data_IF_697393151716
#
_entry.id   IF_697393151716
#
_cell.length_a   1.000
_cell.length_b   1.000
_cell.length_c   1.000
_cell.angle_alpha   90.00
_cell.angle_beta   90.00
_cell.angle_gamma   90.00
#
_symmetry.space_group_name_H-M   'P 1'
#
loop_
_entity.id
_entity.type
_entity.pdbx_description
1 polymer ?
#
# COMPACT_ATOMS: atom_id res chain seq x y z
N UNK A 1 11.33 9.69 18.27
CA UNK A 1 11.62 9.92 16.53
C UNK A 1 10.57 8.42 16.16
N UNK A 2 9.09 9.01 15.30
CA UNK A 2 8.19 8.19 14.94
C UNK A 2 8.40 7.83 13.93
N UNK A 3 9.08 6.65 13.44
CA UNK A 3 9.18 6.08 12.33
C UNK A 3 8.12 5.57 11.36
N UNK A 4 7.65 6.03 10.21
CA UNK A 4 6.58 5.89 9.42
C UNK A 4 6.52 4.59 8.52
N UNK A 5 5.65 3.85 8.46
CA UNK A 5 5.86 2.27 8.07
C UNK A 5 4.77 2.64 7.09
N UNK A 6 5.27 1.89 5.66
CA UNK A 6 4.05 1.64 4.44
C UNK A 6 3.79 0.53 4.32
N UNK A 7 2.49 0.31 4.22
CA UNK A 7 1.62 -0.50 4.69
C UNK A 7 0.84 -1.18 2.87
N UNK A 8 0.74 -2.27 2.61
CA UNK A 8 0.51 -3.02 0.83
C UNK A 8 -0.86 -3.54 1.04
N UNK A 9 -2.01 -3.21 1.04
CA UNK A 9 -3.53 -4.08 1.31
C UNK A 9 -3.98 -4.97 0.04
N UNK A 10 -3.01 -5.17 -0.58
CA UNK A 10 -2.91 -5.91 -2.11
C UNK A 10 -2.80 -7.22 -2.11
N UNK A 11 -2.36 -7.32 -0.65
CA UNK A 11 -1.82 -8.70 -0.63
C UNK A 11 -2.09 -9.90 -1.59
N UNK A 12 -1.90 -10.80 -2.42
CA UNK A 12 -2.31 -11.65 -3.39
C UNK A 12 -3.30 -12.91 -2.40
N UNK A 13 -3.03 -13.32 -1.32
CA UNK A 13 -4.18 -13.97 -1.01
C UNK A 13 -5.02 -13.90 0.41
N UNK A 14 -6.04 -14.69 0.50
CA UNK A 14 -7.31 -14.81 1.32
C UNK A 14 -6.85 -15.19 2.73
N UNK A 15 -5.62 -15.35 2.98
CA UNK A 15 -5.32 -16.05 4.53
C UNK A 15 -5.00 -14.65 5.16
N UNK A 16 -4.95 -13.74 5.19
CA UNK A 16 -3.95 -12.54 6.21
C UNK A 16 -5.30 -11.75 6.84
N UNK A 17 -6.35 -11.95 7.30
CA UNK A 17 -7.11 -11.15 7.92
C UNK A 17 -6.81 -11.04 9.19
N UNK A 18 -5.91 -11.67 10.06
CA UNK A 18 -5.67 -12.22 11.73
C UNK A 18 -4.12 -11.37 12.20
N UNK A 19 -3.32 -11.70 11.21
CA UNK A 19 -1.58 -11.22 11.83
C UNK A 19 -1.27 -9.56 11.56
N UNK A 20 -1.73 -8.90 10.05
CA UNK A 20 -2.07 -7.36 10.03
C UNK A 20 -2.71 -6.43 10.71
N UNK A 21 -4.00 -7.25 11.26
CA UNK A 21 -4.52 -6.42 11.85
C UNK A 21 -4.07 -6.42 13.65
N UNK A 22 -3.46 -7.64 13.80
CA UNK A 22 -2.75 -7.32 15.25
C UNK A 22 -1.61 -6.18 15.52
N UNK A 23 -0.93 -6.47 13.95
CA UNK A 23 0.24 -5.06 14.49
C UNK A 23 0.15 -3.70 14.02
N UNK A 24 -1.08 -3.78 13.68
CA UNK A 24 -1.49 -2.38 13.32
C UNK A 24 -2.71 -1.58 14.45
N UNK A 25 -2.45 -2.26 15.50
CA UNK A 25 -3.11 -1.61 16.63
C UNK A 25 -2.13 -1.11 17.48
N UNK A 26 -1.02 -1.41 17.40
CA UNK A 26 -0.10 -1.50 18.73
C UNK A 26 1.08 -0.25 18.21
N UNK A 27 0.90 0.48 17.20
CA UNK A 27 1.71 1.95 17.40
C UNK A 27 0.90 2.56 16.40
N UNK A 28 0.79 3.91 16.36
CA UNK A 28 -0.44 5.12 16.29
C UNK A 28 -0.16 5.68 14.53
N UNK A 29 0.79 5.32 14.08
CA UNK A 29 0.55 5.76 12.52
C UNK A 29 1.97 4.44 11.73
N UNK A 30 1.09 4.04 10.83
CA UNK A 30 1.20 3.70 9.67
C UNK A 30 0.59 4.13 8.34
N UNK A 31 1.54 4.74 7.57
CA UNK A 31 1.13 4.90 6.23
C UNK A 31 0.38 4.29 4.93
N UNK A 32 -0.41 4.69 3.98
CA UNK A 32 -0.15 3.64 2.99
C UNK A 32 -0.30 4.13 1.85
N UNK A 33 0.63 4.22 0.78
CA UNK A 33 0.73 4.55 -0.59
C UNK A 33 -0.28 4.73 -1.19
N UNK A 34 -0.61 5.72 -2.17
CA UNK A 34 -2.00 6.00 -2.99
C UNK A 34 -1.57 4.98 -4.10
N UNK A 35 -0.28 4.67 -4.11
CA UNK A 35 -0.35 2.82 -4.88
C UNK A 35 -1.04 1.81 -4.32
N UNK A 36 -1.03 1.81 -3.45
CA UNK A 36 -2.10 0.41 -2.55
C UNK A 36 -3.71 0.70 -2.80
N UNK A 37 -3.79 2.11 -3.19
CA UNK A 37 -4.90 2.37 -2.99
C UNK A 37 -5.39 2.28 -4.83
N UNK A 38 -4.57 2.19 -5.74
CA UNK A 38 -4.61 1.92 -6.73
C UNK A 38 -4.44 0.91 -7.54
N UNK A 39 -4.08 -0.24 -6.83
CA UNK A 39 -4.24 -1.42 -6.73
C UNK A 39 -5.11 -2.62 -6.35
N UNK A 40 -5.51 -1.68 -5.43
CA UNK A 40 -6.92 -2.63 -4.47
C UNK A 40 -8.35 -1.75 -5.83
N UNK A 41 -8.19 -0.40 -6.40
CA UNK A 41 -9.16 0.15 -7.11
C UNK A 41 -8.80 -0.85 -8.65
N UNK A 42 -7.86 -0.94 -9.22
CA UNK A 42 -7.89 -2.01 -10.02
C UNK A 42 -8.20 -3.09 -10.33
N UNK A 43 -8.04 -4.61 -9.01
CA UNK A 43 -8.33 -5.28 -8.72
C UNK A 43 -10.11 -5.26 -8.37
N UNK A 44 -10.27 -4.18 -8.21
CA UNK A 44 -11.90 -4.38 -8.02
C UNK A 44 -12.48 -4.18 -9.48
N UNK A 45 -11.75 -2.93 -10.04
CA UNK A 45 -12.46 -2.84 -11.67
C UNK A 45 -12.13 -3.87 -12.53
N UNK A 46 -11.63 -5.20 -11.90
CA UNK A 46 -11.02 -6.17 -13.06
C UNK A 46 -11.80 -7.40 -12.75
N UNK A 47 -12.59 -7.22 -11.46
CA UNK A 47 -13.62 -8.09 -10.57
C UNK A 47 -12.72 -9.25 -9.75
N UNK A 48 -11.36 -8.85 -9.78
CA UNK A 48 -10.55 -9.84 -8.78
C UNK A 48 -10.85 -9.92 -7.57
N UNK A 49 -11.07 -8.48 -6.99
CA UNK A 49 -11.66 -8.28 -5.52
C UNK A 49 -13.05 -7.55 -5.52
N UNK A 50 -13.99 -8.23 -4.52
CA UNK A 50 -14.92 -7.75 -4.38
C UNK A 50 -15.08 -7.34 -3.15
N UNK A 51 -15.56 -5.93 -2.99
CA UNK A 51 -15.92 -5.02 -2.17
C UNK A 51 -17.17 -4.78 -1.53
N UNK A 52 -17.21 -5.05 -0.15
CA UNK A 52 -18.83 -4.33 0.64
C UNK A 52 -19.48 -3.19 -0.23
N UNK A 53 -19.01 -1.81 -0.61
CA UNK A 53 -19.09 -0.69 -1.06
C UNK A 53 -18.28 -0.63 -2.25
N UNK A 54 -18.67 0.50 -3.02
CA UNK A 54 -17.57 1.03 -4.09
C UNK A 54 -16.34 1.47 -3.64
N UNK A 55 -15.03 0.90 -4.29
CA UNK A 55 -13.84 1.12 -4.14
C UNK A 55 -13.26 2.38 -3.26
N UNK A 56 -13.88 3.45 -3.96
CA UNK A 56 -13.35 4.82 -3.38
C UNK A 56 -14.21 5.21 -1.90
N UNK A 57 -15.31 4.67 -1.93
CA UNK A 57 -16.07 5.12 -0.80
C UNK A 57 -15.38 3.73 0.75
N UNK A 58 -15.03 2.53 -0.15
CA UNK A 58 -14.63 1.56 1.09
C UNK A 58 -13.18 2.18 1.11
N UNK A 59 -12.28 2.47 0.52
CA UNK A 59 -10.85 3.39 1.30
C UNK A 59 -11.28 4.37 1.66
N UNK A 60 -11.83 4.84 1.39
CA UNK A 60 -11.74 6.09 2.34
C UNK A 60 -12.16 5.78 3.91
N UNK A 61 -13.18 5.20 4.16
CA UNK A 61 -13.63 4.70 5.42
C UNK A 61 -12.33 3.52 5.98
N UNK A 62 -12.05 2.96 5.45
CA UNK A 62 -10.21 1.99 5.83
C UNK A 62 -9.49 3.31 6.56
N UNK A 63 -9.08 4.30 5.59
CA UNK A 63 -8.14 5.44 6.19
C UNK A 63 -8.74 5.94 7.23
N UNK A 64 -9.84 6.29 7.39
CA UNK A 64 -10.59 7.17 8.58
C UNK A 64 -10.25 6.44 9.43
N UNK A 65 -11.63 4.82 9.56
CA UNK A 65 -10.86 4.53 10.72
C UNK A 65 -10.14 3.50 11.24
N UNK A 66 -9.12 3.62 10.60
CA UNK A 66 -7.71 3.32 11.31
C UNK A 66 -6.42 4.28 10.83
N UNK A 67 -7.35 5.51 11.13
CA UNK A 67 -6.32 6.74 11.57
C UNK A 67 -4.63 6.93 10.28
N UNK A 68 -4.95 6.77 8.88
CA UNK A 68 -3.94 6.56 8.48
C UNK A 68 -3.86 7.65 7.62
N UNK A 69 -2.71 7.88 7.42
CA UNK A 69 -2.22 9.02 6.27
C UNK A 69 -1.72 8.24 5.33
N UNK A 70 -2.37 8.73 3.69
CA UNK A 70 -1.84 8.45 2.74
C UNK A 70 -0.63 9.25 2.12
N UNK A 71 0.90 8.48 2.04
CA UNK A 71 1.31 8.78 1.27
C UNK A 71 1.14 9.11 -0.40
N UNK A 72 1.35 10.43 -0.67
CA UNK A 72 1.02 10.48 -2.35
C UNK A 72 1.90 10.06 -3.06
N UNK A 73 1.62 10.17 -4.24
CA UNK A 73 2.40 8.96 -5.31
C UNK A 73 2.95 10.33 -6.16
N UNK A 74 4.39 11.37 -5.96
CA UNK A 74 4.89 12.42 -6.78
C UNK A 74 5.65 11.69 -7.58
N UNK A 75 6.00 12.71 -8.71
CA UNK A 75 6.68 12.47 -9.87
C UNK A 75 8.21 12.12 -9.56
N UNK A 76 9.06 12.16 -8.80
CA UNK A 76 10.06 11.32 -8.86
C UNK A 76 10.09 9.97 -8.02
N UNK A 77 9.15 9.79 -7.43
CA UNK A 77 8.26 8.36 -7.29
C UNK A 77 8.26 7.72 -8.78
N UNK A 78 7.33 8.19 -9.52
CA UNK A 78 7.45 7.83 -11.10
C UNK A 78 8.48 8.00 -11.94
N UNK A 79 9.27 8.43 -11.58
CA UNK A 79 10.78 8.33 -12.49
C UNK A 79 11.54 7.43 -12.03
N UNK A 80 12.06 7.64 -11.11
CA UNK A 80 12.77 6.31 -10.01
C UNK A 80 12.10 4.72 -10.14
N UNK A 81 10.98 4.48 -10.27
CA UNK A 81 10.02 3.30 -10.56
C UNK A 81 10.58 2.78 -11.75
N UNK A 82 10.54 4.08 -12.66
CA UNK A 82 10.68 3.74 -14.18
C UNK A 82 12.41 3.40 -14.27
N UNK A 83 13.22 4.21 -13.60
CA UNK A 83 14.43 3.64 -13.59
C UNK A 83 15.00 2.15 -12.88
N UNK A 84 14.75 1.90 -12.02
CA UNK A 84 14.57 0.51 -11.79
C UNK A 84 14.73 -0.79 -12.15
N UNK A 85 15.97 -1.79 -11.74
CA UNK A 85 16.14 -2.40 -12.44
C UNK A 85 15.22 -3.60 -12.60
N UNK A 86 15.06 -4.13 -13.89
CA UNK A 86 14.11 -5.15 -14.09
C UNK A 86 14.26 -6.35 -13.29
N UNK A 87 14.26 -6.54 -11.68
CA UNK A 87 14.06 -7.31 -10.87
C UNK A 87 12.66 -7.41 -10.71
N UNK A 88 11.54 -6.70 -10.41
CA UNK A 88 9.88 -6.95 -9.87
C UNK A 88 9.44 -6.42 -11.59
N UNK A 89 8.37 -7.08 -12.42
CA UNK A 89 7.49 -6.73 -13.29
C UNK A 89 6.11 -6.08 -12.92
N UNK A 90 6.08 -6.42 -11.84
CA UNK A 90 4.87 -5.37 -11.52
C UNK A 90 5.09 -4.36 -11.32
N UNK A 91 3.85 -3.14 -11.93
CA UNK A 91 4.87 -1.80 -12.03
C UNK A 91 4.25 -0.94 -10.34
N UNK A 92 3.24 -1.73 -9.84
CA UNK A 92 2.91 -1.20 -8.21
C UNK A 92 3.95 -1.60 -7.53
N UNK A 93 4.29 -2.60 -7.65
CA UNK A 93 5.82 -3.14 -6.62
C UNK A 93 7.17 -2.38 -6.95
N UNK A 94 6.87 -1.47 -8.19
CA UNK A 94 8.36 -0.78 -8.56
C UNK A 94 7.77 0.69 -7.80
N UNK A 95 6.80 1.02 -7.65
CA UNK A 95 6.28 2.57 -7.74
C UNK A 95 6.59 1.98 -5.69
N UNK A 96 6.25 1.01 -5.30
CA UNK A 96 6.17 0.94 -3.57
C UNK A 96 8.11 0.89 -3.37
N UNK A 97 8.97 0.28 -4.21
CA UNK A 97 9.95 0.21 -4.06
C UNK A 97 10.61 1.73 -3.70
N UNK A 98 10.05 2.49 -5.14
CA UNK A 98 10.49 3.78 -5.28
C UNK A 98 10.03 4.97 -4.38
N UNK A 99 9.00 4.80 -3.88
CA UNK A 99 8.70 5.54 -2.90
C UNK A 99 8.99 5.32 -1.83
N UNK A 100 9.15 4.19 -0.76
CA UNK A 100 10.05 3.90 -0.18
C UNK A 100 11.68 4.25 -0.13
N UNK A 101 12.14 3.93 -1.16
CA UNK A 101 13.73 4.58 -1.55
C UNK A 101 14.01 6.15 -1.46
N UNK A 102 12.99 6.86 -1.61
CA UNK A 102 13.18 8.03 -1.93
C UNK A 102 12.44 8.99 -0.39
N UNK A 103 11.66 8.51 0.65
CA UNK A 103 10.88 8.51 1.53
C UNK A 103 11.81 8.22 3.11
N UNK A 104 12.75 7.38 2.51
CA UNK A 104 13.52 6.61 4.10
C UNK A 104 12.54 5.65 4.49
N UNK A 105 11.71 5.28 4.18
CA UNK A 105 10.68 4.74 4.75
C UNK A 105 10.51 3.26 5.19
N UNK A 106 10.97 2.94 6.39
CA UNK A 106 11.13 1.36 6.33
C UNK A 106 9.62 0.84 5.99
N UNK A 107 9.64 -0.41 4.85
CA UNK A 107 8.57 -1.15 4.46
C UNK A 107 8.16 -2.26 5.19
N UNK A 108 6.67 -2.22 5.42
CA UNK A 108 6.49 -3.75 5.87
C UNK A 108 6.06 -4.62 4.54
N UNK A 109 6.25 -4.82 4.17
CA UNK A 109 6.17 -6.08 2.82
C UNK A 109 5.83 -7.45 3.67
N UNK A 110 4.81 -8.34 2.81
CA UNK A 110 5.32 -9.44 3.81
C UNK A 110 5.41 -10.56 2.79
N UNK A 111 7.08 -10.41 2.15
CA UNK A 111 7.78 -11.64 2.37
C UNK A 111 8.61 -11.97 3.03
N UNK A 112 7.72 -12.87 3.94
CA UNK A 112 8.15 -14.28 4.56
C UNK A 112 7.17 -14.38 5.64
#
# INVERSE_FOLDING_TARGET
MIRLRCFDLAARRKELRRRVCKQINEEPAIDRSAISGFEISLKVAKGKLQLPAPAKDWLAKIVEHHGLTVLPTELDVCIAAGELPRIHDDPCDRFMIAAVTLNDLPVVTEDE
#
